data_IF_723733690713
#
_entry.id   IF_723733690713
#
_cell.length_a   1.000
_cell.length_b   1.000
_cell.length_c   1.000
_cell.angle_alpha   90.00
_cell.angle_beta   90.00
_cell.angle_gamma   90.00
#
_symmetry.space_group_name_H-M   'P 1'
#
loop_
_entity.id
_entity.type
_entity.pdbx_description
1 polymer ?
#
# COMPACT_ATOMS: atom_id res chain seq x y z
N UNK A 1 -42.69 -38.01 33.45
CA UNK A 1 -42.79 -37.35 32.15
C UNK A 1 -42.86 -36.16 32.24
N UNK A 2 -41.25 -35.47 31.66
CA UNK A 2 -41.24 -34.33 31.75
C UNK A 2 -40.98 -33.28 30.67
N UNK A 3 -41.92 -32.34 29.90
CA UNK A 3 -41.96 -31.81 29.31
C UNK A 3 -41.22 -30.94 29.36
N UNK A 4 -39.65 -31.17 27.96
CA UNK A 4 -39.21 -29.47 27.78
C UNK A 4 -39.31 -28.85 26.83
N UNK A 5 -40.13 -27.81 27.78
CA UNK A 5 -40.47 -26.54 27.38
C UNK A 5 -39.26 -25.80 26.11
N UNK A 6 -39.96 -25.61 24.58
CA UNK A 6 -39.17 -25.42 23.71
C UNK A 6 -38.76 -23.67 23.89
N UNK A 7 -37.69 -23.36 23.87
CA UNK A 7 -37.12 -21.81 24.00
C UNK A 7 -38.16 -21.15 23.08
N UNK A 8 -39.24 -19.92 23.76
CA UNK A 8 -39.27 -19.01 22.71
C UNK A 8 -39.23 -17.60 22.31
N UNK A 9 -38.71 -18.21 21.24
CA UNK A 9 -37.67 -16.94 20.95
C UNK A 9 -38.42 -15.53 20.41
N UNK A 10 -38.92 -14.48 21.09
CA UNK A 10 -39.70 -13.35 21.55
C UNK A 10 -38.83 -12.61 20.23
N UNK A 11 -39.83 -12.08 19.09
CA UNK A 11 -39.34 -11.00 18.23
C UNK A 11 -38.30 -9.98 18.20
N UNK A 12 -39.10 -9.12 19.39
CA UNK A 12 -38.04 -8.29 20.02
C UNK A 12 -36.23 -8.30 20.23
N UNK A 13 -35.95 -9.83 20.68
CA UNK A 13 -35.12 -10.25 21.05
C UNK A 13 -34.46 -10.42 19.43
N UNK A 14 -34.98 -10.96 18.53
CA UNK A 14 -34.36 -11.22 16.98
C UNK A 14 -33.61 -9.56 16.31
N UNK A 15 -34.61 -8.73 16.96
CA UNK A 15 -34.89 -7.64 16.15
C UNK A 15 -33.33 -6.58 17.18
N UNK A 16 -33.57 -7.17 17.97
CA UNK A 16 -32.63 -6.49 19.05
C UNK A 16 -31.13 -7.04 18.37
N UNK A 17 -30.87 -8.43 18.77
CA UNK A 17 -29.34 -9.10 17.93
C UNK A 17 -29.05 -8.70 16.21
N UNK A 18 -30.20 -8.57 15.58
CA UNK A 18 -30.29 -7.98 14.49
C UNK A 18 -29.70 -6.70 14.22
N UNK A 19 -29.91 -5.87 15.16
CA UNK A 19 -29.37 -4.59 15.28
C UNK A 19 -28.20 -4.21 16.17
N UNK A 20 -27.89 -5.18 16.88
CA UNK A 20 -26.59 -5.37 17.38
C UNK A 20 -25.31 -5.92 16.31
N UNK A 21 -25.58 -6.73 15.41
CA UNK A 21 -24.69 -7.56 14.50
C UNK A 21 -24.65 -6.43 13.43
N UNK A 22 -25.52 -5.58 13.32
CA UNK A 22 -25.61 -4.58 11.86
C UNK A 22 -24.57 -3.70 12.86
N UNK A 23 -24.88 -3.34 13.65
CA UNK A 23 -24.00 -2.33 14.46
C UNK A 23 -22.19 -3.14 14.25
N UNK A 24 -22.45 -4.13 14.76
CA UNK A 24 -21.19 -4.64 14.94
C UNK A 24 -20.21 -4.68 13.60
N UNK A 25 -21.24 -4.88 12.61
CA UNK A 25 -21.04 -4.96 11.15
C UNK A 25 -19.92 -3.64 10.53
N UNK A 26 -21.04 -2.41 10.96
CA UNK A 26 -20.76 -1.23 10.96
C UNK A 26 -19.67 -0.56 11.88
N UNK A 27 -18.86 -1.21 13.02
CA UNK A 27 -18.30 -0.69 13.41
C UNK A 27 -16.86 -1.50 13.36
N UNK A 28 -16.80 -2.34 12.36
CA UNK A 28 -15.91 -3.11 12.10
C UNK A 28 -14.59 -2.53 11.93
N UNK A 29 -13.85 -1.99 12.95
CA UNK A 29 -12.11 -1.81 12.44
C UNK A 29 -11.74 -1.25 10.97
N UNK A 30 -11.81 -2.90 10.67
CA UNK A 30 -11.48 -2.96 8.87
C UNK A 30 -11.91 -2.06 7.95
N UNK A 31 -13.12 -1.79 7.96
CA UNK A 31 -13.84 -0.58 7.32
C UNK A 31 -13.73 1.07 7.75
N UNK A 32 -13.60 0.85 9.20
CA UNK A 32 -13.04 2.47 9.41
C UNK A 32 -11.81 2.79 9.15
N UNK A 33 -11.21 1.64 8.84
CA UNK A 33 -9.12 1.82 8.77
C UNK A 33 -9.14 2.50 7.56
N UNK A 34 -9.66 1.83 6.14
CA UNK A 34 -9.66 2.51 5.12
C UNK A 34 -10.64 3.67 4.48
N UNK A 35 -11.69 4.03 5.45
CA UNK A 35 -11.97 5.11 5.65
C UNK A 35 -11.12 6.10 5.95
N UNK A 36 -10.38 5.97 7.22
CA UNK A 36 -9.62 7.10 7.73
C UNK A 36 -8.17 7.28 7.04
N UNK A 37 -7.90 6.15 6.54
CA UNK A 37 -6.24 6.05 5.21
C UNK A 37 -7.11 6.86 4.20
N UNK A 38 -8.32 6.72 3.77
CA UNK A 38 -8.94 7.37 2.47
C UNK A 38 -8.66 8.67 2.47
N UNK A 39 -9.57 9.38 3.81
CA UNK A 39 -9.64 10.69 4.59
C UNK A 39 -8.87 11.47 4.70
N UNK A 40 -7.81 10.58 5.52
CA UNK A 40 -6.74 11.44 5.79
C UNK A 40 -5.26 11.47 4.85
N UNK A 41 -5.65 10.38 3.90
CA UNK A 41 -4.02 10.38 2.82
C UNK A 41 -4.42 11.34 2.01
N UNK A 42 -6.19 11.30 1.10
CA UNK A 42 -6.85 11.49 -0.08
C UNK A 42 -6.88 13.18 0.28
N UNK A 43 -7.44 13.52 1.62
CA UNK A 43 -7.29 14.58 1.87
C UNK A 43 -6.61 15.90 1.91
N UNK A 44 -5.42 15.16 2.33
CA UNK A 44 -4.17 15.80 1.88
C UNK A 44 -3.33 15.93 0.69
N UNK A 45 -4.18 15.55 -0.70
CA UNK A 45 -3.34 15.51 -1.92
C UNK A 45 -3.72 17.29 -2.07
N UNK A 46 -2.50 17.42 -2.33
CA UNK A 46 -2.30 19.07 -2.88
C UNK A 46 -2.74 18.98 -4.15
N UNK A 47 -3.41 19.66 -4.85
CA UNK A 47 -4.31 20.66 -6.26
C UNK A 47 -3.10 20.33 -6.92
N UNK A 48 -2.84 19.40 -8.11
CA UNK A 48 -1.59 19.05 -8.87
C UNK A 48 -1.37 20.20 -9.81
N UNK A 49 -2.26 21.44 -9.68
CA UNK A 49 -1.93 22.67 -10.31
C UNK A 49 -0.45 23.42 -9.65
N UNK A 50 -0.60 23.24 -8.43
CA UNK A 50 0.43 23.61 -7.47
C UNK A 50 1.84 22.47 -7.79
N UNK A 51 1.76 21.69 -8.24
CA UNK A 51 2.51 20.09 -8.14
C UNK A 51 3.03 20.33 -9.77
N UNK A 52 2.45 21.02 -10.73
CA UNK A 52 3.11 21.79 -11.89
C UNK A 52 3.30 23.42 -12.52
N UNK A 53 2.87 24.04 -11.31
CA UNK A 53 3.24 25.26 -11.70
C UNK A 53 4.55 25.70 -12.12
N UNK A 54 4.43 25.65 -13.56
CA UNK A 54 5.48 26.25 -14.16
C UNK A 54 6.58 27.60 -14.17
N UNK A 55 5.90 28.10 -13.52
CA UNK A 55 6.02 29.75 -12.60
C UNK A 55 6.93 29.76 -12.18
N UNK A 56 7.12 28.40 -10.96
CA UNK A 56 7.86 28.35 -9.95
C UNK A 56 9.48 27.58 -10.43
N UNK A 57 9.61 27.41 -11.55
CA UNK A 57 10.92 26.64 -11.69
C UNK A 57 11.96 27.43 -11.87
N UNK A 58 12.97 27.11 -11.18
CA UNK A 58 14.16 28.08 -11.35
C UNK A 58 15.45 27.36 -10.91
N UNK A 59 16.00 27.61 -11.92
CA UNK A 59 17.60 27.03 -11.90
C UNK A 59 18.68 27.36 -10.95
N UNK A 60 18.91 26.66 -9.52
CA UNK A 60 19.52 27.46 -8.74
C UNK A 60 21.40 26.58 -8.99
N UNK A 61 22.29 27.49 -9.11
CA UNK A 61 23.79 27.04 -9.13
C UNK A 61 24.03 26.70 -7.83
N UNK A 62 23.21 26.63 -6.62
CA UNK A 62 24.02 26.68 -5.29
C UNK A 62 23.36 25.33 -4.65
N UNK A 63 24.05 24.60 -3.91
CA UNK A 63 24.11 23.22 -3.48
C UNK A 63 23.16 22.88 -1.66
N UNK A 64 23.62 24.43 -1.64
CA UNK A 64 22.58 24.82 -0.33
C UNK A 64 21.14 25.15 -0.50
N UNK A 65 21.17 25.47 -1.27
CA UNK A 65 19.44 26.18 -1.81
C UNK A 65 18.74 24.97 -1.89
N UNK A 66 19.54 23.73 -3.00
CA UNK A 66 18.94 22.35 -3.54
C UNK A 66 18.69 21.47 -2.13
N UNK A 67 19.59 21.69 -1.13
CA UNK A 67 19.12 20.81 -0.13
C UNK A 67 17.85 21.52 0.85
N UNK A 68 17.73 22.79 0.79
CA UNK A 68 16.79 23.26 1.39
C UNK A 68 15.32 23.09 0.66
N UNK A 69 15.70 23.29 -0.65
CA UNK A 69 14.16 22.74 -1.21
C UNK A 69 13.59 21.26 -1.09
N UNK A 70 14.75 20.23 -1.42
CA UNK A 70 14.33 19.01 -1.07
C UNK A 70 13.61 18.79 0.45
N UNK A 71 14.06 19.59 1.88
CA UNK A 71 13.93 19.51 2.40
C UNK A 71 12.25 20.08 2.73
N UNK A 72 11.76 21.13 2.22
CA UNK A 72 10.78 21.56 2.25
C UNK A 72 9.83 21.06 1.13
N UNK A 73 9.70 20.07 -0.54
CA UNK A 73 9.18 20.23 -1.13
C UNK A 73 9.08 18.52 -1.02
N UNK A 74 9.84 17.85 -0.78
CA UNK A 74 9.53 16.29 -0.57
C UNK A 74 8.43 16.30 0.84
N UNK A 75 8.17 17.04 1.84
CA UNK A 75 7.70 17.06 2.84
C UNK A 75 6.22 17.65 2.31
N UNK A 76 6.02 18.65 1.62
CA UNK A 76 5.43 19.57 1.25
C UNK A 76 4.52 18.46 0.25
N UNK A 77 5.00 17.69 -0.64
CA UNK A 77 4.55 17.23 -2.21
C UNK A 77 4.63 15.47 -1.60
N UNK A 78 4.40 15.30 -0.54
CA UNK A 78 4.68 13.77 -0.13
C UNK A 78 3.74 12.67 -0.74
N UNK A 79 2.43 12.91 -0.90
CA UNK A 79 1.49 12.01 -1.60
C UNK A 79 1.76 12.42 -2.69
N UNK A 80 1.40 13.38 -3.17
CA UNK A 80 2.30 13.61 -5.08
C UNK A 80 3.16 12.46 -5.43
N UNK A 81 4.33 12.19 -4.80
CA UNK A 81 5.35 11.47 -4.87
C UNK A 81 5.17 10.41 -4.87
N UNK A 82 3.85 9.93 -3.64
CA UNK A 82 3.53 8.72 -3.54
C UNK A 82 3.06 7.89 -4.66
N UNK A 83 2.22 9.23 -5.49
CA UNK A 83 1.81 8.38 -6.46
C UNK A 83 2.28 8.21 -7.69
N UNK A 84 3.13 8.90 -7.58
CA UNK A 84 4.04 8.79 -8.85
C UNK A 84 5.07 7.54 -8.61
N UNK A 85 5.79 7.15 -7.22
CA UNK A 85 6.39 5.65 -7.39
C UNK A 85 5.36 4.61 -6.99
N UNK A 86 4.18 4.80 -6.66
CA UNK A 86 3.02 3.75 -6.90
C UNK A 86 2.77 3.59 -8.41
N UNK A 87 2.34 4.53 -9.61
CA UNK A 87 2.52 4.16 -10.95
C UNK A 87 3.69 3.92 -11.47
N UNK A 88 4.89 4.36 -10.91
CA UNK A 88 6.18 3.33 -11.34
C UNK A 88 6.60 1.98 -11.06
N UNK A 89 5.85 1.83 -10.13
CA UNK A 89 5.78 0.53 -9.95
C UNK A 89 4.88 -0.39 -10.22
N UNK A 90 3.83 0.00 -10.47
CA UNK A 90 2.95 -0.67 -11.36
C UNK A 90 3.62 -0.98 -12.76
N UNK A 91 3.84 0.12 -13.65
CA UNK A 91 4.27 0.26 -14.34
C UNK A 91 5.38 -1.02 -14.37
N UNK A 92 6.29 -0.86 -13.59
CA UNK A 92 7.36 -1.83 -13.52
C UNK A 92 7.20 -3.35 -13.24
N UNK A 93 5.97 -3.48 -12.55
CA UNK A 93 5.12 -4.80 -12.83
C UNK A 93 4.61 -5.85 -13.77
N UNK A 94 4.36 -4.54 -14.93
CA UNK A 94 3.70 -4.72 -16.00
C UNK A 94 4.49 -4.82 -17.25
N UNK A 95 5.37 -4.38 -17.07
CA UNK A 95 6.54 -4.57 -18.43
C UNK A 95 7.47 -5.36 -17.99
N UNK A 96 7.42 -6.08 -17.16
CA UNK A 96 8.26 -7.48 -16.73
C UNK A 96 7.31 -8.82 -16.74
N UNK A 97 7.91 -9.42 -17.71
CA UNK A 97 6.07 -11.10 -18.11
C UNK A 97 6.85 -11.83 -16.72
N UNK A 98 8.21 -12.07 -16.40
CA UNK A 98 8.29 -12.71 -15.52
C UNK A 98 7.97 -12.26 -14.03
N UNK A 99 8.00 -11.10 -13.56
CA UNK A 99 8.03 -11.12 -12.18
C UNK A 99 6.19 -10.56 -11.72
N UNK A 100 5.54 -10.50 -13.45
CA UNK A 100 3.75 -10.18 -13.18
C UNK A 100 3.83 -12.16 -12.91
N UNK A 101 4.43 -12.91 -13.67
CA UNK A 101 3.97 -14.35 -13.65
C UNK A 101 4.15 -15.02 -12.21
N UNK A 102 5.47 -14.52 -11.46
CA UNK A 102 6.20 -14.82 -10.18
C UNK A 102 4.90 -14.18 -9.24
N UNK A 103 4.31 -12.71 -9.34
CA UNK A 103 3.42 -12.16 -8.17
C UNK A 103 2.49 -13.42 -8.41
N UNK A 104 1.47 -13.46 -9.57
CA UNK A 104 0.60 -14.05 -9.89
C UNK A 104 0.48 -16.08 -9.50
N UNK A 105 1.67 -16.49 -9.70
CA UNK A 105 2.28 -17.54 -9.01
C UNK A 105 1.85 -17.20 -7.26
N UNK A 106 3.00 -16.39 -6.62
CA UNK A 106 3.07 -16.59 -5.28
C UNK A 106 1.26 -15.90 -4.71
N UNK A 107 0.48 -15.31 -5.48
CA UNK A 107 -1.16 -14.90 -5.10
C UNK A 107 -1.90 -16.38 -5.39
N UNK A 108 -1.61 -16.81 -6.40
CA UNK A 108 -2.74 -17.64 -7.18
C UNK A 108 -2.67 -18.95 -6.25
N UNK A 109 -1.05 -19.48 -5.86
CA UNK A 109 -0.60 -20.65 -5.25
C UNK A 109 -0.88 -20.12 -3.92
N UNK A 110 -0.83 -19.22 -3.02
CA UNK A 110 -1.19 -19.19 -1.75
C UNK A 110 -2.65 -19.26 -1.81
N UNK A 111 -3.59 -18.72 -2.63
CA UNK A 111 -5.31 -18.52 -2.25
C UNK A 111 -5.25 -20.50 -2.86
N UNK A 112 -4.89 -20.86 -4.09
CA UNK A 112 -5.42 -22.08 -3.98
C UNK A 112 -4.74 -23.30 -2.63
N UNK A 113 -3.77 -22.66 -1.57
CA UNK A 113 -3.21 -23.66 -0.67
C UNK A 113 -4.41 -23.16 0.35
N UNK A 114 -4.58 -22.12 0.46
CA UNK A 114 -5.51 -21.66 1.92
C UNK A 114 -6.88 -22.36 1.34
N UNK A 115 -7.51 -22.55 0.50
CA UNK A 115 -8.54 -22.72 -0.01
C UNK A 115 -8.41 -24.45 0.72
N UNK A 116 -7.42 -24.92 1.15
CA UNK A 116 -7.95 -26.84 1.28
C UNK A 116 -7.87 -26.26 2.71
N UNK A 117 -8.03 -25.41 3.78
CA UNK A 117 -8.12 -25.03 4.85
C UNK A 117 -7.11 -25.88 6.15
N UNK A 118 -5.78 -26.17 5.46
CA UNK A 118 -4.70 -26.96 6.94
C UNK A 118 -5.03 -28.55 6.53
N UNK A 119 -6.52 -28.85 5.52
CA UNK A 119 -6.12 -30.49 5.04
C UNK A 119 -4.84 -31.40 4.96
N UNK A 120 -4.22 -32.00 5.31
CA UNK A 120 -3.37 -32.61 4.89
C UNK A 120 -3.51 -33.34 3.03
N UNK A 121 -2.29 -33.15 2.21
CA UNK A 121 -2.98 -33.76 1.05
C UNK A 121 -1.96 -35.13 0.58
N UNK A 122 -3.10 -36.05 0.13
CA UNK A 122 -2.58 -37.34 -0.08
C UNK A 122 -2.39 -37.32 -1.93
N UNK A 123 -1.17 -37.71 -1.98
CA UNK A 123 -0.39 -37.55 -3.48
C UNK A 123 0.04 -39.13 -3.69
N UNK A 124 -0.32 -39.94 -4.03
CA UNK A 124 0.28 -40.86 -4.62
C UNK A 124 0.01 -42.14 -3.05
N UNK A 125 -0.49 -42.01 -2.16
CA UNK A 125 -0.68 -42.69 -1.07
C UNK A 125 0.19 -42.08 -0.02
N UNK A 126 1.14 -41.27 0.24
CA UNK A 126 1.62 -40.40 1.26
C UNK A 126 1.14 -39.22 1.14
N UNK A 127 0.98 -39.13 2.86
CA UNK A 127 0.32 -37.95 3.37
C UNK A 127 1.06 -36.72 3.46
N UNK A 128 0.94 -35.57 2.88
CA UNK A 128 2.00 -34.65 2.81
C UNK A 128 1.34 -33.60 4.05
N UNK A 129 2.22 -33.70 5.16
CA UNK A 129 1.42 -32.46 6.15
C UNK A 129 1.18 -31.02 5.59
N UNK A 130 0.33 -29.98 5.65
CA UNK A 130 0.39 -28.18 5.53
C UNK A 130 1.64 -27.48 5.53
N UNK A 131 2.62 -28.06 6.52
CA UNK A 131 3.58 -27.43 7.27
C UNK A 131 4.30 -27.48 5.75
N UNK A 132 4.76 -28.97 4.84
CA UNK A 132 5.81 -29.34 4.24
C UNK A 132 5.38 -29.15 3.00
N UNK A 133 3.98 -28.45 2.76
CA UNK A 133 3.41 -27.83 1.30
C UNK A 133 3.88 -26.29 1.21
N UNK A 134 3.35 -25.82 2.85
CA UNK A 134 3.81 -24.63 2.47
C UNK A 134 5.09 -23.90 2.80
N UNK A 135 6.14 -24.81 3.16
CA UNK A 135 7.62 -24.99 3.12
C UNK A 135 7.56 -24.93 1.48
N UNK A 136 7.82 -25.58 0.81
CA UNK A 136 8.39 -26.22 -0.22
C UNK A 136 7.71 -25.19 -1.44
N UNK A 137 6.56 -24.75 -1.01
CA UNK A 137 5.37 -23.41 -1.69
C UNK A 137 6.39 -21.78 -1.62
N UNK A 138 6.97 -21.74 -0.36
CA UNK A 138 7.66 -20.73 -0.01
C UNK A 138 9.30 -20.87 -0.75
N UNK A 139 10.27 -21.81 -0.36
CA UNK A 139 10.65 -22.19 -1.57
C UNK A 139 10.99 -22.13 -2.46
N UNK A 140 10.17 -22.73 -3.45
CA UNK A 140 9.78 -22.22 -4.65
C UNK A 140 9.50 -20.97 -5.50
N UNK A 141 8.69 -20.15 -4.43
CA UNK A 141 8.40 -18.76 -4.74
C UNK A 141 9.20 -17.89 -4.08
N UNK A 142 10.51 -17.99 -3.11
CA UNK A 142 11.74 -17.48 -3.37
C UNK A 142 12.54 -17.46 -4.31
N UNK A 143 12.62 -18.98 -4.49
CA UNK A 143 13.76 -18.80 -6.01
C UNK A 143 13.12 -18.04 -6.99
N UNK A 144 11.99 -18.55 -7.59
CA UNK A 144 11.12 -18.02 -8.47
C UNK A 144 11.46 -16.03 -8.51
N UNK A 145 11.42 -15.51 -7.15
CA UNK A 145 11.35 -13.99 -6.71
C UNK A 145 13.17 -13.85 -7.41
N UNK A 146 13.87 -14.51 -6.79
CA UNK A 146 14.98 -14.32 -7.31
C UNK A 146 15.29 -14.13 -8.65
N UNK A 147 14.83 -14.84 -9.58
CA UNK A 147 14.73 -15.45 -10.94
C UNK A 147 14.16 -14.05 -11.38
N UNK A 148 12.96 -13.87 -11.31
CA UNK A 148 12.06 -13.12 -12.06
C UNK A 148 12.58 -11.83 -12.13
N UNK A 149 13.88 -11.13 -11.41
CA UNK A 149 14.06 -9.44 -12.08
C UNK A 149 13.46 -9.00 -11.05
N UNK A 150 12.60 -9.03 -10.12
CA UNK A 150 12.45 -8.33 -8.42
C UNK A 150 12.97 -7.38 -8.34
N UNK A 151 14.31 -7.58 -7.98
CA UNK A 151 15.36 -6.90 -7.32
C UNK A 151 16.16 -5.85 -8.31
N UNK A 152 15.99 -6.25 -9.86
CA UNK A 152 16.05 -5.18 -11.09
C UNK A 152 15.24 -4.46 -10.90
N UNK A 153 14.05 -4.35 -10.90
CA UNK A 153 12.61 -4.05 -10.32
C UNK A 153 12.72 -2.63 -9.74
N UNK A 154 12.86 -3.29 -8.30
CA UNK A 154 13.51 -2.89 -7.05
C UNK A 154 14.74 -1.49 -7.32
N UNK A 155 15.56 -2.05 -8.08
CA UNK A 155 16.42 -0.84 -8.33
C UNK A 155 16.26 0.25 -9.33
N UNK A 156 15.40 -0.08 -10.34
CA UNK A 156 14.82 0.46 -11.35
C UNK A 156 13.73 1.56 -10.97
N UNK A 157 12.76 1.31 -10.19
CA UNK A 157 11.57 1.74 -9.58
C UNK A 157 12.26 2.95 -8.44
N UNK A 158 13.10 2.24 -7.28
CA UNK A 158 14.04 3.64 -6.74
C UNK A 158 15.19 4.79 -7.75
N UNK A 159 15.48 4.23 -8.67
CA UNK A 159 16.45 4.88 -9.53
C UNK A 159 15.54 6.45 -10.26
N UNK A 160 14.47 5.58 -11.13
CA UNK A 160 13.35 6.48 -12.37
C UNK A 160 12.93 7.11 -10.90
N UNK A 161 12.25 6.89 -9.35
CA UNK A 161 11.91 7.58 -8.60
C UNK A 161 12.64 8.88 -8.23
N UNK A 162 14.16 8.23 -7.47
CA UNK A 162 14.90 9.28 -7.23
C UNK A 162 15.04 10.69 -8.46
N UNK A 163 15.44 10.22 -9.80
CA UNK A 163 15.22 11.07 -10.40
C UNK A 163 14.17 11.83 -10.74
N UNK A 164 13.39 11.37 -10.78
CA UNK A 164 11.56 12.38 -11.09
C UNK A 164 11.38 13.53 -9.84
N UNK A 165 11.38 12.44 -8.60
CA UNK A 165 11.24 12.95 -7.55
C UNK A 165 12.36 14.45 -6.85
N UNK A 166 13.31 13.70 -7.15
CA UNK A 166 14.39 14.82 -6.18
C UNK A 166 14.66 15.76 -7.56
N UNK A 167 14.43 15.88 -9.12
CA UNK A 167 14.71 16.66 -9.76
C UNK A 167 13.90 17.69 -9.91
N UNK A 168 11.84 16.67 -9.87
CA UNK A 168 11.33 17.89 -9.06
C UNK A 168 11.29 18.56 -7.74
N UNK A 169 11.67 18.29 -6.97
CA UNK A 169 12.04 18.99 -5.82
C UNK A 169 12.86 19.95 -5.61
N UNK A 170 14.08 20.05 -6.22
CA UNK A 170 14.92 20.75 -6.68
C UNK A 170 14.55 21.79 -7.86
N UNK A 171 13.79 21.84 -8.63
CA UNK A 171 13.41 22.66 -9.56
C UNK A 171 12.45 23.84 -8.84
N UNK A 172 11.58 23.25 -7.86
CA UNK A 172 10.72 23.80 -7.71
C UNK A 172 11.12 24.85 -6.45
N UNK A 173 10.72 26.36 -6.50
CA UNK A 173 11.01 27.06 -5.62
C UNK A 173 10.11 26.94 -4.40
N UNK A 174 10.72 26.87 -2.99
CA UNK A 174 9.58 26.52 -1.94
C UNK A 174 8.39 28.36 -2.10
N UNK A 175 7.33 27.48 -1.46
CA UNK A 175 6.04 28.72 -1.86
C UNK A 175 6.56 29.97 -0.91
N UNK A 176 5.46 30.85 -0.73
CA UNK A 176 5.62 31.92 0.52
C UNK A 176 5.74 31.63 1.86
N UNK A 177 4.89 30.32 2.26
CA UNK A 177 4.81 29.64 3.63
C UNK A 177 6.17 28.82 3.85
N UNK A 178 7.53 28.77 2.62
CA UNK A 178 8.42 28.08 2.80
C UNK A 178 9.07 29.34 3.41
N UNK A 179 9.25 30.43 3.15
CA UNK A 179 10.06 31.77 3.15
C UNK A 179 9.23 32.39 4.32
N UNK A 180 8.65 32.39 5.02
CA UNK A 180 8.17 32.43 6.23
C UNK A 180 8.72 31.31 7.37
N UNK A 181 9.05 30.04 6.98
CA UNK A 181 9.52 28.79 7.73
C UNK A 181 11.22 29.23 8.17
N UNK A 182 11.59 29.83 6.71
CA UNK A 182 13.32 29.86 7.15
C UNK A 182 13.38 31.76 7.25
N UNK A 183 12.65 32.22 7.28
CA UNK A 183 12.92 33.96 7.96
C UNK A 183 13.23 33.84 8.98
N UNK A 184 14.35 34.62 9.88
CA UNK A 184 14.11 34.85 11.34
C UNK A 184 13.15 35.54 11.55
N UNK A 185 13.00 34.72 12.59
CA UNK A 185 11.79 35.62 13.56
C UNK A 185 12.34 36.79 14.17
N UNK A 186 12.31 37.69 13.37
CA UNK A 186 12.53 39.37 14.12
C UNK A 186 11.47 39.81 15.20
N UNK A 187 11.87 39.47 16.28
CA UNK A 187 11.05 39.68 17.24
C UNK A 187 11.76 41.23 17.91
#
# INVERSE_FOLDING_TARGET
MSAKTAPSFNPEQIASAASTAASAVASDPRFGFLHRLRNERFGQLRPLSEFFDRHRFSLTTSFQTISQRWSYNLQYFQSNYAIIVLALSIYAVITSPLLLFTIAFIFGGFYLISRQGGQPLTIGGSVISPSTMYAFYGGASLILLLFSGATGAIFWIIGAAAVIVLGHAAMLEPGLEGDFASGPVQV
#
